data_IF_130469714077
#
_entry.id   IF_130469714077
#
_cell.length_a   1.000
_cell.length_b   1.000
_cell.length_c   1.000
_cell.angle_alpha   90.00
_cell.angle_beta   90.00
_cell.angle_gamma   90.00
#
_symmetry.space_group_name_H-M   'P 1'
#
loop_
_entity.id
_entity.type
_entity.pdbx_description
1 polymer ?
#
# COMPACT_ATOMS: atom_id res chain seq x y z
N UNK A 1 -25.95 0.98 -8.48
CA UNK A 1 -25.69 0.71 -7.76
C UNK A 1 -24.49 0.41 -7.90
N UNK A 2 -23.98 1.00 -7.73
CA UNK A 2 -22.62 1.75 -7.90
C UNK A 2 -21.90 0.20 -7.86
N UNK A 3 -21.20 0.08 -8.66
CA UNK A 3 -20.48 -0.45 -8.69
C UNK A 3 -19.04 -0.33 -7.69
N UNK A 4 -18.63 -0.86 -7.44
CA UNK A 4 -17.82 -0.42 -6.87
C UNK A 4 -16.54 -1.06 -6.74
N UNK A 5 -16.12 -1.41 -7.97
CA UNK A 5 -14.66 -1.77 -8.29
C UNK A 5 -14.05 -0.51 -8.00
N UNK A 6 -13.04 -0.05 -6.95
CA UNK A 6 -12.25 0.73 -7.03
C UNK A 6 -10.74 0.07 -6.42
N UNK A 7 -9.50 0.74 -6.47
CA UNK A 7 -8.66 0.54 -6.42
C UNK A 7 -8.22 0.96 -4.76
N UNK A 8 -9.11 0.95 -4.45
CA UNK A 8 -9.07 2.07 -2.69
C UNK A 8 -8.68 0.70 -1.85
N UNK A 9 -7.63 0.91 -1.01
CA UNK A 9 -6.70 -0.13 -0.27
C UNK A 9 -7.01 0.28 1.39
N UNK A 10 -6.63 -0.57 2.21
CA UNK A 10 -6.10 0.12 3.68
C UNK A 10 -5.51 -1.01 4.13
N UNK A 11 -5.00 -0.64 5.02
CA UNK A 11 -3.80 -1.57 5.89
C UNK A 11 -4.45 -2.21 7.56
N UNK A 12 -4.22 -3.68 7.54
CA UNK A 12 -5.23 -4.03 8.82
C UNK A 12 -4.09 -4.00 9.45
N UNK A 13 -3.52 -3.60 10.51
CA UNK A 13 -3.01 -3.38 11.61
C UNK A 13 -2.46 -4.66 12.42
N UNK A 14 -3.25 -5.34 12.71
CA UNK A 14 -3.69 -6.23 13.89
C UNK A 14 -2.98 -7.49 12.85
N UNK A 15 -3.29 -7.69 11.82
CA UNK A 15 -3.20 -8.72 11.00
C UNK A 15 -1.94 -8.62 9.90
N UNK A 16 -1.10 -7.08 9.81
CA UNK A 16 0.28 -6.90 8.94
C UNK A 16 -0.29 -7.10 7.82
N UNK A 17 -1.72 -6.45 7.06
CA UNK A 17 -1.91 -7.15 5.57
C UNK A 17 -2.80 -5.95 5.11
N UNK A 18 -2.29 -5.83 3.39
CA UNK A 18 -3.02 -4.90 2.80
C UNK A 18 -4.41 -5.75 2.72
N UNK A 19 -5.65 -4.82 2.64
CA UNK A 19 -6.96 -5.26 2.62
C UNK A 19 -7.63 -4.03 1.41
N UNK A 20 -8.53 -4.67 0.55
CA UNK A 20 -9.18 -3.92 -0.44
C UNK A 20 -10.19 -2.91 0.43
N UNK A 21 -11.13 -1.92 0.22
CA UNK A 21 -11.95 -1.38 0.93
C UNK A 21 -13.46 -2.19 -0.05
N UNK A 22 -12.89 -2.19 -1.05
CA UNK A 22 -14.01 -3.39 -1.43
C UNK A 22 -13.88 -4.50 -2.67
N UNK A 23 -14.39 -5.21 -2.54
CA UNK A 23 -14.16 -6.16 -3.56
C UNK A 23 -13.12 -7.22 -3.09
N UNK A 24 -11.84 -7.69 -4.10
CA UNK A 24 -10.98 -8.12 -4.19
C UNK A 24 -9.49 -6.95 -4.56
N UNK A 25 -8.20 -7.94 -4.09
CA UNK A 25 -7.27 -6.94 -4.43
C UNK A 25 -6.57 -6.93 -5.68
N UNK A 26 -6.21 -6.07 -6.68
CA UNK A 26 -6.04 -5.88 -7.70
C UNK A 26 -4.39 -5.74 -7.90
N UNK A 27 -3.74 -5.42 -8.96
CA UNK A 27 -2.36 -4.96 -8.87
C UNK A 27 -2.02 -4.37 -7.73
N UNK A 28 -0.90 -4.79 -7.02
CA UNK A 28 -0.29 -4.25 -6.04
C UNK A 28 1.64 -4.02 -6.12
N UNK A 29 1.48 -2.23 -6.05
CA UNK A 29 3.01 -2.08 -5.97
C UNK A 29 3.64 -1.53 -5.01
N UNK A 30 4.66 -2.24 -4.46
CA UNK A 30 5.56 -1.83 -3.01
C UNK A 30 6.87 -1.28 -3.12
N UNK A 31 6.90 -0.14 -2.48
CA UNK A 31 8.41 0.77 -2.57
C UNK A 31 8.57 1.21 -1.42
N UNK A 32 9.71 0.84 -0.83
CA UNK A 32 10.86 1.69 0.47
C UNK A 32 10.64 2.53 -0.24
N UNK A 33 10.96 4.26 0.63
CA UNK A 33 11.24 5.53 0.66
C UNK A 33 12.98 5.39 -0.48
N UNK A 34 13.60 3.86 0.61
CA UNK A 34 14.91 4.18 -0.13
C UNK A 34 15.36 3.48 -1.52
N UNK A 35 13.88 2.96 -2.12
CA UNK A 35 13.73 2.53 -3.55
C UNK A 35 14.93 0.85 -3.52
N UNK A 36 15.22 0.32 -2.06
CA UNK A 36 15.70 -0.92 -2.47
C UNK A 36 14.63 -2.30 -2.12
N UNK A 37 13.72 -1.67 -1.46
CA UNK A 37 12.86 -2.74 -1.56
C UNK A 37 11.72 -2.63 -2.44
N UNK A 38 11.75 -3.35 -3.48
CA UNK A 38 10.45 -3.30 -4.17
C UNK A 38 9.71 -4.48 -4.68
N UNK A 39 8.55 -4.27 -4.36
CA UNK A 39 7.62 -5.72 -4.47
C UNK A 39 6.63 -5.26 -5.92
N UNK A 40 6.12 -6.60 -6.21
CA UNK A 40 5.17 -6.68 -7.19
C UNK A 40 4.23 -7.26 -7.35
N UNK A 41 2.95 -7.03 -7.11
CA UNK A 41 1.95 -8.26 -7.21
C UNK A 41 0.94 -8.13 -8.37
N UNK A 42 1.00 -9.06 -9.22
CA UNK A 42 -0.29 -8.80 -10.60
C UNK A 42 -1.32 -9.05 -10.48
N UNK A 43 -2.21 -8.71 -10.79
CA UNK A 43 -3.50 -9.23 -10.37
C UNK A 43 -4.01 -10.15 -9.73
N UNK A 44 -4.36 -10.07 -8.65
CA UNK A 44 -4.41 -10.64 -7.43
C UNK A 44 -5.80 -10.48 -7.28
N UNK A 45 -6.96 -11.02 -8.23
CA UNK A 45 -8.16 -10.98 -7.95
C UNK A 45 -9.23 -11.39 -7.45
N UNK A 46 -7.94 -12.59 -7.35
CA UNK A 46 -8.95 -13.37 -6.00
C UNK A 46 -8.77 -13.65 -4.62
N UNK A 47 -7.45 -12.69 -4.11
CA UNK A 47 -7.42 -12.80 -3.02
C UNK A 47 -8.14 -11.11 -2.42
N UNK A 48 -8.40 -11.02 -0.77
CA UNK A 48 -8.93 -10.63 -0.02
C UNK A 48 -7.84 -10.02 1.19
N UNK A 49 -6.85 -10.24 0.87
CA UNK A 49 -5.94 -9.84 1.66
C UNK A 49 -4.13 -10.33 1.20
N UNK A 50 -3.30 -9.07 1.24
CA UNK A 50 -2.06 -9.37 1.31
C UNK A 50 -1.08 -8.78 2.34
N UNK A 51 -0.97 -10.16 2.64
CA UNK A 51 0.58 -9.53 4.03
C UNK A 51 1.88 -9.08 3.58
N UNK A 52 2.17 -8.34 4.04
CA UNK A 52 3.40 -7.37 4.09
C UNK A 52 4.10 -8.48 4.92
N UNK A 53 5.45 -9.17 4.54
CA UNK A 53 6.53 -9.54 5.40
C UNK A 53 7.84 -9.19 5.10
N UNK A 54 8.92 -9.81 6.59
CA UNK A 54 10.06 -8.80 6.50
C UNK A 54 10.38 -7.28 5.97
N UNK A 55 9.53 -6.28 6.28
CA UNK A 55 10.04 -4.84 5.74
C UNK A 55 11.33 -4.81 6.37
N UNK A 56 11.74 -3.63 6.10
CA UNK A 56 12.68 -2.80 6.70
C UNK A 56 12.66 -2.03 8.06
N UNK A 57 12.89 -2.22 8.80
CA UNK A 57 13.00 -1.20 10.28
C UNK A 57 12.97 0.04 9.63
N UNK A 58 12.12 1.16 10.82
CA UNK A 58 12.35 2.51 10.74
C UNK A 58 12.13 3.52 8.90
N UNK A 59 10.96 2.11 8.15
CA UNK A 59 11.06 2.54 7.27
C UNK A 59 10.03 3.25 6.67
N UNK A 60 9.53 3.85 5.87
CA UNK A 60 8.55 4.43 5.27
C UNK A 60 8.39 4.21 3.86
N UNK A 61 7.29 3.31 3.63
CA UNK A 61 6.94 2.44 2.28
C UNK A 61 5.76 2.65 1.39
N UNK A 62 5.29 3.26 -0.08
CA UNK A 62 4.88 3.03 -0.28
C UNK A 62 3.74 1.93 -1.13
N UNK A 63 2.77 1.85 -0.83
CA UNK A 63 1.70 0.89 -1.72
C UNK A 63 0.94 1.33 -2.57
N UNK A 64 0.79 0.61 -3.42
CA UNK A 64 -0.17 1.87 -4.72
C UNK A 64 -0.43 0.58 -5.31
N UNK A 65 -2.30 0.45 -5.53
CA UNK A 65 -2.67 -0.59 -6.00
C UNK A 65 -4.07 -0.10 -6.88
N UNK A 66 -3.33 -0.07 -8.38
CA UNK A 66 -4.19 -0.50 -9.50
C UNK A 66 -4.95 -1.01 -10.28
N UNK A 67 -5.39 -1.18 -11.43
CA UNK A 67 -6.16 -2.18 -12.08
C UNK A 67 -7.36 -1.44 -12.66
N UNK A 68 -7.93 -2.42 -13.86
CA UNK A 68 -9.12 -2.13 -14.14
C UNK A 68 -9.21 -0.20 -14.83
N UNK A 69 -10.29 0.28 -15.33
CA UNK A 69 -10.22 1.40 -15.33
C UNK A 69 -10.30 2.50 -14.59
N UNK A 70 -9.99 2.35 -13.09
CA UNK A 70 -10.29 2.83 -11.80
C UNK A 70 -8.56 3.69 -11.89
N UNK A 71 -8.41 4.87 -11.72
CA UNK A 71 -7.53 5.72 -10.81
C UNK A 71 -6.61 5.22 -10.43
N UNK A 72 -5.11 4.83 -9.82
CA UNK A 72 -4.42 4.54 -9.16
C UNK A 72 -4.77 4.60 -7.48
N UNK A 73 -4.65 3.66 -6.30
CA UNK A 73 -5.10 4.54 -5.16
C UNK A 73 -3.72 4.42 -4.55
N UNK A 74 -3.07 4.91 -3.28
CA UNK A 74 -1.59 5.03 -3.05
C UNK A 74 -1.75 5.08 -1.52
N UNK A 75 -1.43 4.22 -0.80
CA UNK A 75 -1.09 4.68 1.10
C UNK A 75 0.41 4.48 1.40
N UNK A 76 0.69 5.12 2.33
CA UNK A 76 2.03 5.38 2.85
C UNK A 76 2.05 4.77 4.40
N UNK A 77 2.83 3.92 4.53
CA UNK A 77 2.89 3.20 5.77
C UNK A 77 4.31 3.09 6.31
N UNK A 78 4.32 3.37 7.74
CA UNK A 78 5.73 3.63 8.63
C UNK A 78 5.64 2.18 9.23
N UNK A 79 6.98 1.60 9.11
CA UNK A 79 7.39 0.42 9.95
C UNK A 79 8.38 1.12 11.93
N UNK A 80 8.19 0.44 12.64
CA UNK A 80 9.02 0.44 13.68
C UNK A 80 10.36 -0.02 13.15
N UNK A 81 11.19 -0.08 14.81
CA UNK A 81 12.35 -0.79 14.73
C UNK A 81 12.53 -1.75 14.44
N UNK A 82 11.39 -2.76 14.27
CA UNK A 82 11.31 -4.17 14.01
C UNK A 82 10.90 -4.62 12.68
N UNK A 83 10.66 -3.65 12.28
CA UNK A 83 9.97 -3.64 10.38
C UNK A 83 8.49 -4.13 10.63
N UNK A 84 7.65 -3.60 11.82
CA UNK A 84 6.26 -4.02 11.67
C UNK A 84 5.26 -2.33 11.84
N UNK A 85 4.86 -2.64 10.51
CA UNK A 85 3.87 -1.46 10.50
C UNK A 85 2.91 -0.75 11.36
N UNK A 86 3.53 0.36 11.93
CA UNK A 86 2.99 0.76 13.11
C UNK A 86 1.93 2.60 12.52
N UNK A 87 2.05 2.54 11.84
CA UNK A 87 0.74 3.69 11.47
C UNK A 87 0.78 3.95 9.92
N UNK A 88 -0.56 4.81 9.61
CA UNK A 88 -0.60 5.61 7.91
C UNK A 88 0.18 6.74 7.75
N UNK A 89 0.84 7.20 7.18
CA UNK A 89 1.17 8.28 6.90
C UNK A 89 0.28 9.19 5.75
N UNK A 90 -0.20 10.29 6.37
CA UNK A 90 -0.86 10.65 5.46
C UNK A 90 -0.18 11.70 4.59
N UNK A 91 -0.51 12.04 2.82
CA UNK A 91 0.41 12.83 2.14
C UNK A 91 0.82 13.94 2.60
N UNK A 92 0.14 14.81 3.46
CA UNK A 92 0.50 16.10 3.64
C UNK A 92 1.91 15.68 4.75
N UNK A 93 2.09 14.69 5.30
CA UNK A 93 2.91 14.69 6.63
C UNK A 93 4.12 13.85 6.25
N UNK A 94 4.16 13.63 4.55
CA UNK A 94 5.37 12.79 3.87
C UNK A 94 6.80 14.18 3.91
N UNK A 95 7.68 13.78 3.78
CA UNK A 95 8.61 14.46 2.96
C UNK A 95 8.50 15.17 1.81
N UNK A 96 8.87 16.44 1.95
CA UNK A 96 8.50 17.29 0.80
C UNK A 96 9.70 16.12 -0.45
N UNK A 97 10.07 15.15 -0.40
CA UNK A 97 10.90 14.87 -1.61
C UNK A 97 9.88 13.91 -1.90
N UNK A 98 9.10 13.05 -0.89
CA UNK A 98 8.61 12.02 -1.40
C UNK A 98 7.01 12.64 -1.82
N UNK A 99 6.67 13.57 -1.22
CA UNK A 99 5.56 14.39 -2.22
C UNK A 99 5.28 14.21 -2.97
N UNK A 100 6.19 14.12 -4.13
CA UNK A 100 6.04 14.53 -5.56
C UNK A 100 5.88 13.39 -6.61
N UNK A 101 5.71 12.03 -5.54
CA UNK A 101 5.34 10.41 -6.13
C UNK A 101 3.87 10.64 -6.25
N UNK A 102 3.23 11.79 -5.80
CA UNK A 102 1.87 11.63 -5.72
C UNK A 102 1.05 12.39 -6.71
N UNK A 103 0.99 11.66 -7.69
CA UNK A 103 0.09 12.63 -9.44
C UNK A 103 -0.45 11.53 -9.56
#
# INVERSE_FOLDING_TARGET
MACTDTNAIKFNFSKQCVEPVGGTLKSIYLESADGKDERYWKAMYDLERLSLDNLKPDMLYRVRSSGGDQGAYTIWLQTDGRGKVVREVRFEDLPDSLQQYEY
#
